data_IF_801979381930
#
_entry.id   IF_801979381930
#
_cell.length_a   1.000
_cell.length_b   1.000
_cell.length_c   1.000
_cell.angle_alpha   90.00
_cell.angle_beta   90.00
_cell.angle_gamma   90.00
#
_symmetry.space_group_name_H-M   'P 1'
#
loop_
_entity.id
_entity.type
_entity.pdbx_description
1 polymer ?
#
# COMPACT_ATOMS: atom_id res chain seq x y z
N UNK A 1 -31.53 -76.30 -23.61
CA UNK A 1 -32.06 -75.08 -23.23
C UNK A 1 -32.86 -75.22 -22.01
N UNK A 2 -33.98 -76.20 -21.54
CA UNK A 2 -35.09 -75.67 -21.24
C UNK A 2 -35.06 -75.91 -19.64
N UNK A 3 -33.86 -76.75 -19.11
CA UNK A 3 -33.91 -76.74 -17.76
C UNK A 3 -33.92 -75.51 -16.41
N UNK A 4 -33.20 -74.45 -17.74
CA UNK A 4 -32.77 -73.56 -16.82
C UNK A 4 -34.03 -72.27 -16.57
N UNK A 5 -34.85 -72.50 -17.49
CA UNK A 5 -35.98 -71.69 -17.89
C UNK A 5 -37.32 -72.48 -17.26
N UNK A 6 -37.39 -73.38 -16.66
CA UNK A 6 -37.87 -74.12 -15.81
C UNK A 6 -37.81 -73.91 -14.19
N UNK A 7 -36.63 -74.63 -14.22
CA UNK A 7 -35.63 -73.30 -12.66
C UNK A 7 -36.28 -71.91 -12.61
N UNK A 8 -36.40 -71.25 -13.26
CA UNK A 8 -36.60 -69.57 -13.24
C UNK A 8 -37.99 -69.91 -12.64
N UNK A 9 -38.79 -70.52 -13.87
CA UNK A 9 -40.53 -70.10 -13.39
C UNK A 9 -40.89 -71.13 -12.53
N UNK A 10 -39.97 -72.12 -11.49
CA UNK A 10 -40.19 -72.70 -10.47
C UNK A 10 -39.91 -71.78 -9.14
N UNK A 11 -38.93 -71.18 -8.99
CA UNK A 11 -38.10 -70.09 -8.12
C UNK A 11 -38.94 -68.25 -8.15
N UNK A 12 -39.51 -67.99 -9.10
CA UNK A 12 -39.83 -66.41 -9.51
C UNK A 12 -40.14 -65.49 -8.64
N UNK A 13 -41.06 -66.05 -7.58
CA UNK A 13 -40.70 -65.21 -6.43
C UNK A 13 -39.72 -65.29 -5.25
N UNK A 14 -39.04 -66.22 -5.62
CA UNK A 14 -37.41 -66.38 -4.18
C UNK A 14 -36.95 -65.73 -4.85
N UNK A 15 -36.68 -65.50 -5.79
CA UNK A 15 -35.38 -64.89 -6.88
C UNK A 15 -35.81 -63.41 -6.90
N UNK A 16 -37.18 -62.95 -7.24
CA UNK A 16 -37.57 -60.98 -7.05
C UNK A 16 -37.48 -61.25 -5.88
N UNK A 17 -37.31 -61.83 -4.56
CA UNK A 17 -37.24 -61.28 -2.94
C UNK A 17 -36.12 -60.75 -3.41
N UNK A 18 -34.94 -62.17 -3.50
CA UNK A 18 -33.74 -61.96 -3.47
C UNK A 18 -33.13 -60.72 -3.93
N UNK A 19 -33.28 -60.62 -5.66
CA UNK A 19 -33.09 -59.58 -6.01
C UNK A 19 -33.44 -58.10 -5.64
N UNK A 20 -34.53 -58.01 -4.87
CA UNK A 20 -34.65 -56.71 -4.17
C UNK A 20 -33.99 -56.54 -3.33
N UNK A 21 -33.65 -57.32 -2.24
CA UNK A 21 -32.57 -57.87 -1.36
C UNK A 21 -31.46 -57.24 -1.50
N UNK A 22 -30.74 -57.70 -2.37
CA UNK A 22 -29.36 -57.31 -3.10
C UNK A 22 -29.74 -55.84 -3.64
N UNK A 23 -30.18 -55.47 -4.38
CA UNK A 23 -30.31 -54.32 -4.89
C UNK A 23 -30.73 -52.98 -3.58
N UNK A 24 -31.59 -53.01 -2.57
CA UNK A 24 -31.82 -52.50 -1.77
C UNK A 24 -30.81 -52.52 -0.52
N UNK A 25 -29.56 -53.98 -0.61
CA UNK A 25 -28.17 -53.27 -0.09
C UNK A 25 -27.46 -52.98 -0.91
N UNK A 26 -27.52 -52.75 -2.08
CA UNK A 26 -26.74 -52.28 -2.93
C UNK A 26 -26.93 -50.72 -2.70
N UNK A 27 -28.09 -50.38 -3.23
CA UNK A 27 -28.41 -48.73 -2.76
C UNK A 27 -28.45 -48.04 -1.58
N UNK A 28 -28.44 -48.96 -0.35
CA UNK A 28 -28.03 -48.50 0.86
C UNK A 28 -26.44 -48.14 0.68
N UNK A 29 -25.64 -49.29 0.29
CA UNK A 29 -24.25 -49.35 0.69
C UNK A 29 -23.91 -47.85 -0.26
N UNK A 30 -23.96 -47.78 -1.73
CA UNK A 30 -23.95 -46.43 -2.43
C UNK A 30 -24.44 -45.43 -1.62
N UNK A 31 -25.60 -44.80 -0.99
CA UNK A 31 -25.72 -43.51 -0.36
C UNK A 31 -24.99 -43.53 1.07
N UNK A 32 -24.50 -44.72 1.37
CA UNK A 32 -23.40 -44.76 2.59
C UNK A 32 -22.28 -43.90 2.36
N UNK A 33 -21.58 -44.55 1.42
CA UNK A 33 -20.24 -44.58 0.51
C UNK A 33 -20.61 -43.24 -0.19
N UNK A 34 -21.60 -42.60 -0.72
CA UNK A 34 -21.63 -41.03 -1.54
C UNK A 34 -21.99 -40.21 0.22
N UNK A 35 -22.35 -40.04 0.94
CA UNK A 35 -21.89 -39.08 2.50
C UNK A 35 -20.93 -39.48 3.03
N UNK A 36 -20.04 -40.57 3.06
CA UNK A 36 -18.70 -40.36 3.80
C UNK A 36 -17.65 -40.14 3.21
N UNK A 37 -18.47 -40.23 1.59
CA UNK A 37 -16.88 -39.38 0.39
C UNK A 37 -17.16 -38.11 0.56
N UNK A 38 -18.70 -37.58 0.51
CA UNK A 38 -18.79 -35.77 0.73
C UNK A 38 -18.51 -35.20 2.23
N UNK A 39 -18.44 -35.99 2.95
CA UNK A 39 -17.89 -35.61 4.42
C UNK A 39 -16.09 -35.94 4.42
N UNK A 40 -15.80 -36.48 4.00
CA UNK A 40 -14.28 -36.48 3.98
C UNK A 40 -13.40 -35.39 2.79
N UNK A 41 -14.57 -35.17 1.66
CA UNK A 41 -14.28 -33.97 0.90
C UNK A 41 -14.51 -32.64 1.49
N UNK A 42 -15.65 -32.49 2.61
CA UNK A 42 -15.95 -31.19 3.66
C UNK A 42 -14.51 -31.21 4.70
N UNK A 43 -14.41 -32.36 5.71
CA UNK A 43 -13.19 -32.42 6.31
C UNK A 43 -11.98 -31.76 5.96
N UNK A 44 -11.76 -32.37 4.54
CA UNK A 44 -10.54 -31.57 4.03
C UNK A 44 -10.47 -30.02 3.07
N UNK A 45 -12.14 -29.97 2.93
CA UNK A 45 -11.89 -28.48 2.80
C UNK A 45 -11.83 -27.90 3.93
N UNK A 46 -12.66 -27.79 5.09
CA UNK A 46 -12.87 -27.36 6.13
C UNK A 46 -11.35 -27.77 6.57
N UNK A 47 -10.13 -27.95 6.25
CA UNK A 47 -8.75 -28.39 7.31
C UNK A 47 -8.41 -26.73 7.31
N UNK A 48 -7.93 -26.52 8.79
CA UNK A 48 -7.13 -25.29 9.15
C UNK A 48 -5.95 -25.09 8.79
N UNK A 49 -5.22 -25.80 8.21
CA UNK A 49 -4.32 -25.97 7.46
C UNK A 49 -4.11 -25.49 6.07
N UNK A 50 -5.41 -25.87 5.28
CA UNK A 50 -5.42 -25.70 4.33
C UNK A 50 -5.91 -24.52 3.66
N UNK A 51 -6.90 -23.98 4.74
CA UNK A 51 -7.69 -22.68 5.29
C UNK A 51 -6.34 -21.58 5.39
N UNK A 52 -5.44 -21.64 6.43
CA UNK A 52 -4.50 -21.27 6.59
C UNK A 52 -3.73 -21.05 5.11
N UNK A 53 -3.16 -22.41 4.76
CA UNK A 53 -2.67 -21.48 3.46
C UNK A 53 -2.74 -20.91 2.07
N UNK A 54 -4.39 -20.96 1.90
CA UNK A 54 -5.08 -20.50 1.06
C UNK A 54 -4.92 -19.18 1.04
N UNK A 55 -4.98 -18.38 3.12
CA UNK A 55 -5.05 -16.95 3.05
C UNK A 55 -3.46 -16.67 2.53
N UNK A 56 -2.64 -17.18 3.26
CA UNK A 56 -1.55 -17.01 2.82
C UNK A 56 -1.29 -16.60 1.25
N UNK A 57 -1.75 -17.70 0.27
CA UNK A 57 -1.25 -17.53 -1.06
C UNK A 57 -1.98 -16.23 -1.30
N UNK A 58 -3.23 -15.98 -1.13
CA UNK A 58 -3.83 -14.84 -0.93
C UNK A 58 -3.01 -13.27 -0.97
N UNK A 59 -2.71 -13.50 0.46
CA UNK A 59 -1.85 -12.47 0.70
C UNK A 59 -0.39 -12.26 0.04
N UNK A 60 -0.13 -13.11 0.14
CA UNK A 60 1.99 -13.19 -0.26
C UNK A 60 1.25 -12.98 -2.08
N UNK A 61 0.70 -13.38 -2.92
CA UNK A 61 0.57 -13.05 -4.31
C UNK A 61 -0.21 -11.20 -4.53
N UNK A 62 -0.52 -10.72 -3.39
CA UNK A 62 -1.16 -9.63 -3.75
C UNK A 62 0.02 -8.75 -3.21
N UNK A 63 0.64 -9.12 -2.58
CA UNK A 63 1.44 -7.90 -2.03
C UNK A 63 2.62 -7.93 -2.49
N UNK A 64 2.87 -9.27 -3.59
CA UNK A 64 4.02 -8.89 -4.59
C UNK A 64 3.45 -7.93 -5.65
N UNK A 65 2.58 -8.16 -6.25
CA UNK A 65 1.67 -7.69 -7.38
C UNK A 65 1.75 -6.04 -6.89
N UNK A 66 1.17 -5.63 -5.59
CA UNK A 66 1.43 -4.40 -5.16
C UNK A 66 2.84 -3.42 -5.11
N UNK A 67 3.86 -4.38 -5.34
CA UNK A 67 5.42 -4.11 -4.78
C UNK A 67 5.40 -3.92 -6.08
N UNK A 68 5.50 -4.00 -7.39
CA UNK A 68 4.94 -3.82 -8.66
C UNK A 68 4.31 -2.68 -9.21
N UNK A 69 3.23 -2.20 -8.38
CA UNK A 69 2.75 -0.82 -8.83
C UNK A 69 3.66 0.19 -7.68
N UNK A 70 3.51 -0.24 -6.73
CA UNK A 70 4.66 0.56 -6.06
C UNK A 70 5.51 1.12 -6.61
N UNK A 71 6.54 0.21 -7.40
CA UNK A 71 7.83 0.65 -8.05
C UNK A 71 7.33 1.72 -9.08
N UNK A 72 6.69 1.49 -10.12
CA UNK A 72 5.87 1.91 -11.53
C UNK A 72 4.99 3.33 -10.98
N UNK A 73 4.55 3.68 -9.97
CA UNK A 73 3.92 4.64 -9.26
C UNK A 73 4.98 5.34 -8.92
N UNK A 74 5.91 5.07 -7.81
CA UNK A 74 7.11 6.42 -7.31
C UNK A 74 7.69 6.30 -8.58
N UNK A 75 8.19 5.68 -9.75
CA UNK A 75 8.88 6.56 -11.07
C UNK A 75 7.86 7.61 -11.16
N UNK A 76 6.65 7.72 -11.58
CA UNK A 76 5.78 8.74 -11.59
C UNK A 76 5.65 9.62 -10.40
N UNK A 77 5.57 9.07 -9.29
CA UNK A 77 5.52 10.89 -8.46
C UNK A 77 7.10 10.77 -8.32
N UNK A 78 8.38 10.25 -8.88
CA UNK A 78 9.50 10.76 -8.66
C UNK A 78 10.11 12.20 -9.85
N UNK A 79 9.36 11.79 -11.36
CA UNK A 79 9.10 12.48 -12.23
C UNK A 79 8.22 13.89 -11.84
N UNK A 80 7.34 14.15 -11.20
CA UNK A 80 6.41 15.32 -10.61
C UNK A 80 7.16 15.86 -9.90
N UNK A 81 8.16 15.22 -8.50
CA UNK A 81 9.13 15.78 -7.59
C UNK A 81 10.24 16.12 -8.31
N UNK A 82 10.80 15.95 -9.48
CA UNK A 82 11.45 16.63 -10.34
C UNK A 82 11.53 17.96 -10.93
N UNK A 83 9.84 18.05 -11.82
CA UNK A 83 9.80 18.90 -12.15
C UNK A 83 9.48 20.11 -11.38
N UNK A 84 8.56 19.56 -10.35
CA UNK A 84 8.46 21.00 -9.08
C UNK A 84 9.33 21.18 -8.46
N UNK A 85 10.67 20.59 -8.56
CA UNK A 85 12.09 21.16 -7.85
C UNK A 85 13.17 21.15 -8.62
N UNK A 86 12.97 21.97 -10.12
CA UNK A 86 13.67 21.60 -11.11
C UNK A 86 14.75 22.61 -11.27
N UNK A 87 16.18 21.91 -9.89
CA UNK A 87 17.26 22.40 -10.01
C UNK A 87 18.18 22.08 -10.60
N UNK A 88 18.06 21.26 -11.85
CA UNK A 88 19.08 21.38 -13.31
C UNK A 88 19.01 22.24 -13.36
N UNK A 89 17.89 22.78 -13.95
CA UNK A 89 17.25 24.39 -15.03
C UNK A 89 18.11 25.17 -14.14
N UNK A 90 17.63 25.75 -12.48
CA UNK A 90 18.24 26.68 -11.55
C UNK A 90 19.56 26.84 -11.77
N UNK A 91 20.11 25.62 -11.83
CA UNK A 91 21.98 25.46 -11.76
C UNK A 91 22.12 25.81 -13.34
N UNK A 92 21.63 25.63 -14.08
CA UNK A 92 21.98 25.81 -16.24
C UNK A 92 21.80 27.57 -15.84
N UNK A 93 21.00 27.97 -15.66
CA UNK A 93 20.76 29.64 -15.65
C UNK A 93 22.00 30.28 -15.11
N UNK A 94 22.45 29.84 -13.96
CA UNK A 94 23.80 30.23 -12.88
C UNK A 94 25.06 29.75 -13.92
N UNK A 95 25.06 28.80 -14.57
CA UNK A 95 26.07 28.78 -15.30
C UNK A 95 26.60 29.20 -16.94
N UNK A 96 25.00 29.63 -17.55
CA UNK A 96 24.63 29.89 -18.44
C UNK A 96 25.08 32.09 -19.01
N UNK A 97 24.80 32.27 -17.77
CA UNK A 97 24.60 34.25 -18.06
C UNK A 97 25.69 34.36 -16.93
N UNK A 98 26.59 34.46 -17.11
CA UNK A 98 28.04 34.76 -16.53
C UNK A 98 27.99 36.59 -15.87
N UNK A 99 27.08 37.45 -16.88
CA UNK A 99 27.11 38.69 -16.66
C UNK A 99 25.49 38.78 -15.71
N UNK A 100 25.06 37.92 -14.73
CA UNK A 100 24.15 38.01 -13.96
C UNK A 100 24.21 39.11 -12.98
N UNK A 101 23.71 39.95 -12.62
CA UNK A 101 24.31 40.84 -11.57
C UNK A 101 24.36 39.99 -10.26
N UNK A 102 24.96 40.43 -9.11
CA UNK A 102 25.08 39.25 -8.12
C UNK A 102 23.99 39.50 -7.20
N UNK A 103 23.00 40.24 -6.70
CA UNK A 103 21.76 40.07 -6.36
C UNK A 103 21.14 39.02 -6.82
N UNK A 104 21.08 39.15 -8.25
CA UNK A 104 19.99 37.92 -9.42
C UNK A 104 20.94 36.30 -8.78
N UNK A 105 22.14 36.59 -8.95
CA UNK A 105 22.82 35.20 -8.98
C UNK A 105 22.63 34.44 -7.13
N UNK A 106 22.10 35.95 -6.68
CA UNK A 106 22.35 35.35 -4.68
C UNK A 106 20.83 34.89 -4.77
N UNK A 107 19.22 35.41 -5.38
CA UNK A 107 18.40 35.09 -5.53
C UNK A 107 17.84 33.70 -5.96
N UNK A 108 18.81 33.57 -6.88
CA UNK A 108 18.96 31.61 -7.47
C UNK A 108 19.41 30.74 -6.52
N UNK A 109 20.60 31.11 -5.99
CA UNK A 109 21.10 30.33 -5.58
C UNK A 109 20.40 29.95 -4.11
N UNK A 110 20.00 30.86 -3.23
CA UNK A 110 18.91 31.06 -2.54
C UNK A 110 17.68 30.12 -2.77
N UNK A 111 17.13 30.35 -3.80
CA UNK A 111 16.42 29.32 -4.35
C UNK A 111 16.37 27.55 -4.26
N UNK A 112 17.81 27.68 -4.98
CA UNK A 112 18.60 26.23 -5.39
C UNK A 112 17.87 25.57 -4.18
N UNK A 113 19.14 26.43 -3.25
CA UNK A 113 19.11 25.82 -1.76
C UNK A 113 17.68 25.06 -1.47
N UNK A 114 16.66 25.87 -1.10
CA UNK A 114 15.70 25.25 -0.87
C UNK A 114 14.89 24.07 -1.54
N UNK A 115 15.18 24.34 -3.09
CA UNK A 115 14.77 23.23 -3.70
C UNK A 115 15.62 22.13 -3.75
N UNK A 116 16.95 22.28 -3.01
CA UNK A 116 17.87 20.81 -3.05
C UNK A 116 17.33 19.95 -1.88
N UNK A 117 17.07 20.49 -0.39
CA UNK A 117 16.65 20.10 0.82
C UNK A 117 15.06 19.54 0.55
N UNK A 118 14.25 20.13 -0.13
CA UNK A 118 12.99 20.19 -0.47
C UNK A 118 12.71 19.49 -1.46
N UNK A 119 13.29 18.78 -2.60
CA UNK A 119 13.72 17.69 -3.07
C UNK A 119 14.14 16.01 -2.74
N UNK A 120 14.86 16.09 -1.56
CA UNK A 120 14.93 14.98 -0.28
C UNK A 120 13.73 14.58 0.42
N UNK A 121 13.86 15.42 1.05
CA UNK A 121 12.23 15.86 2.23
C UNK A 121 11.00 14.84 1.12
N UNK A 122 10.84 15.42 -0.27
CA UNK A 122 9.59 15.09 -1.07
C UNK A 122 9.67 13.88 -1.06
N UNK A 123 11.14 12.68 -1.88
CA UNK A 123 11.14 11.52 -1.99
C UNK A 123 10.54 11.09 -0.79
N UNK A 124 11.00 11.02 0.26
CA UNK A 124 11.52 11.02 1.57
C UNK A 124 9.39 10.09 2.11
N UNK A 125 9.07 11.67 2.31
CA UNK A 125 7.59 11.72 2.21
C UNK A 125 6.83 11.08 1.40
N UNK A 126 6.95 11.56 -0.11
CA UNK A 126 6.02 10.87 -0.84
C UNK A 126 5.98 9.34 -1.30
N UNK A 127 7.47 8.79 -1.15
CA UNK A 127 7.48 7.19 -1.56
C UNK A 127 7.19 6.51 0.06
N UNK A 128 7.09 7.32 0.99
CA UNK A 128 6.86 6.51 2.60
C UNK A 128 5.10 6.54 2.59
N UNK A 129 4.74 7.36 2.32
CA UNK A 129 3.26 7.17 2.27
C UNK A 129 2.55 6.47 0.97
N UNK A 130 3.25 6.64 -0.33
CA UNK A 130 2.69 5.95 -1.16
C UNK A 130 2.88 3.98 -0.77
N UNK A 131 3.85 3.97 -0.17
CA UNK A 131 3.93 2.37 0.54
C UNK A 131 3.41 1.92 1.73
N UNK A 132 3.12 3.25 2.29
CA UNK A 132 2.09 2.14 3.34
C UNK A 132 0.36 2.26 2.89
N UNK A 133 0.07 3.25 2.23
CA UNK A 133 -0.85 3.69 1.66
C UNK A 133 -1.95 2.40 1.11
N UNK A 134 -0.75 2.01 0.12
CA UNK A 134 -0.78 1.16 -1.11
C UNK A 134 -0.96 -0.40 -0.53
N UNK A 135 -0.04 -0.34 0.63
CA UNK A 135 0.68 -1.39 1.44
C UNK A 135 -1.13 -1.89 2.12
N UNK A 136 -1.65 -1.11 2.95
CA UNK A 136 -2.38 -1.28 3.62
C UNK A 136 -3.74 -1.72 2.80
N UNK A 137 -4.01 -1.00 1.33
CA UNK A 137 -5.16 -0.62 1.11
C UNK A 137 -5.30 -2.21 0.17
N UNK A 138 -4.40 -3.04 -0.21
CA UNK A 138 -3.81 -4.25 -1.02
C UNK A 138 -4.00 -5.63 0.54
N UNK A 139 -4.08 -5.01 1.85
CA UNK A 139 -3.90 -5.42 3.24
C UNK A 139 -5.23 -5.75 3.51
N UNK A 140 -6.11 -4.63 3.38
CA UNK A 140 -7.61 -4.67 3.35
C UNK A 140 -8.18 -5.52 2.36
N UNK A 141 -7.80 -5.04 1.46
CA UNK A 141 -8.53 -6.05 0.27
C UNK A 141 -8.17 -7.56 0.04
N UNK A 142 -7.11 -7.78 -0.04
CA UNK A 142 -6.79 -9.52 0.62
C UNK A 142 -7.34 -9.93 1.94
N UNK A 143 -7.73 -9.30 2.83
CA UNK A 143 -8.39 -9.83 4.00
C UNK A 143 -10.00 -10.28 3.49
N UNK A 144 -10.86 -9.07 2.55
CA UNK A 144 -11.95 -9.46 2.35
C UNK A 144 -11.84 -10.70 1.70
N UNK A 145 -11.12 -11.39 0.44
CA UNK A 145 -10.96 -11.66 -0.72
C UNK A 145 -11.42 -13.23 0.21
N UNK A 146 -10.56 -13.08 1.68
CA UNK A 146 -10.45 -14.06 2.34
C UNK A 146 -11.82 -14.42 2.98
N UNK A 147 -12.16 -13.27 3.85
CA UNK A 147 -13.60 -13.61 4.11
C UNK A 147 -14.62 -14.04 3.46
N UNK A 148 -14.30 -13.55 1.60
CA UNK A 148 -15.55 -14.17 1.22
C UNK A 148 -15.65 -16.05 0.82
N UNK A 149 -14.73 -16.56 1.12
CA UNK A 149 -14.24 -18.11 1.49
C UNK A 149 -14.80 -18.46 2.57
N UNK A 150 -15.21 -17.91 3.37
CA UNK A 150 -15.49 -18.87 4.70
C UNK A 150 -16.83 -18.33 4.98
N UNK A 151 -17.34 -17.84 3.72
CA UNK A 151 -19.36 -17.95 3.64
C UNK A 151 -19.64 -18.98 2.39
N UNK A 152 -19.05 -19.42 1.96
CA UNK A 152 -20.15 -20.30 0.85
C UNK A 152 -20.16 -21.84 1.38
N UNK A 153 -20.29 -21.76 2.51
CA UNK A 153 -20.67 -23.12 3.34
C UNK A 153 -21.66 -22.73 3.91
N UNK A 154 -22.49 -21.56 4.10
CA UNK A 154 -23.80 -21.17 4.90
C UNK A 154 -24.81 -21.12 4.22
N UNK A 155 -25.09 -21.39 3.27
CA UNK A 155 -26.62 -21.30 2.06
C UNK A 155 -26.81 -22.20 2.04
N UNK A 156 -27.48 -22.13 3.64
CA UNK A 156 -29.20 -22.66 3.83
C UNK A 156 -30.00 -22.04 4.10
N UNK A 157 -29.65 -20.33 4.69
CA UNK A 157 -30.74 -19.78 5.07
C UNK A 157 -30.28 -17.87 4.62
N UNK A 158 -30.60 -18.38 3.07
CA UNK A 158 -31.22 -16.94 2.81
C UNK A 158 -30.51 -15.27 2.76
N UNK A 159 -29.54 -15.25 3.19
CA UNK A 159 -29.13 -14.16 3.46
C UNK A 159 -27.70 -14.03 3.07
N UNK A 160 -27.53 -13.80 1.85
CA UNK A 160 -26.18 -13.69 1.34
C UNK A 160 -25.84 -12.40 1.38
N UNK A 161 -24.94 -12.09 2.45
CA UNK A 161 -24.50 -10.83 3.30
C UNK A 161 -22.96 -11.05 3.72
N UNK A 162 -21.85 -11.15 2.34
CA UNK A 162 -20.04 -10.58 2.75
C UNK A 162 -19.74 -10.44 1.50
N UNK A 163 -19.96 -10.85 0.12
CA UNK A 163 -19.15 -10.31 -1.13
C UNK A 163 -19.61 -8.15 -1.17
N UNK A 164 -18.25 -7.82 -1.22
CA UNK A 164 -18.11 -6.06 -0.87
C UNK A 164 -18.27 -6.35 -2.80
N UNK A 165 -19.25 -5.71 -3.09
CA UNK A 165 -19.75 -5.05 -4.49
C UNK A 165 -18.37 -5.03 -5.52
N UNK A 166 -18.02 -6.12 -6.38
CA UNK A 166 -16.93 -5.63 -6.86
C UNK A 166 -16.43 -4.30 -7.92
N UNK A 167 -17.77 -3.59 -7.76
CA UNK A 167 -17.57 -1.94 -8.37
C UNK A 167 -16.68 -1.15 -7.36
N UNK A 168 -17.02 -1.56 -5.96
CA UNK A 168 -16.59 -1.22 -4.96
C UNK A 168 -15.19 -1.33 -4.53
N UNK A 169 -14.88 -2.62 -4.80
CA UNK A 169 -13.64 -3.06 -4.87
C UNK A 169 -12.26 -2.48 -6.10
N UNK A 170 -12.93 -2.02 -7.02
CA UNK A 170 -12.38 -1.51 -8.54
C UNK A 170 -12.04 -0.19 -8.29
N UNK A 171 -12.79 0.58 -7.57
CA UNK A 171 -12.64 2.50 -7.21
C UNK A 171 -12.21 2.47 -5.94
N UNK A 172 -11.65 1.49 -5.11
CA UNK A 172 -10.82 1.46 -4.07
C UNK A 172 -9.42 1.34 -4.24
N UNK A 173 -9.45 0.13 -5.68
CA UNK A 173 -8.52 0.21 -5.92
C UNK A 173 -7.85 1.40 -6.48
N UNK A 174 -8.66 2.29 -7.34
CA UNK A 174 -8.14 3.46 -8.28
C UNK A 174 -7.66 4.77 -7.26
N UNK A 175 -8.09 4.19 -5.48
CA UNK A 175 -8.24 5.60 -4.91
C UNK A 175 -6.23 6.35 -4.69
N UNK A 176 -5.50 5.33 -4.57
CA UNK A 176 -4.16 5.83 -4.85
C UNK A 176 -3.61 6.73 -5.83
N UNK A 177 -4.50 6.42 -6.88
CA UNK A 177 -4.30 7.54 -7.89
C UNK A 177 -4.86 8.83 -7.71
N UNK A 178 -5.21 9.33 -6.52
CA UNK A 178 -5.41 10.34 -6.35
C UNK A 178 -4.80 11.04 -5.17
N UNK A 179 -3.45 10.00 -4.06
CA UNK A 179 -2.29 10.57 -4.34
C UNK A 179 -1.57 10.82 -5.17
N UNK A 180 -1.24 10.16 -5.88
CA UNK A 180 -0.13 10.09 -7.07
C UNK A 180 -0.41 11.91 -8.08
N UNK A 181 -1.75 11.96 -8.26
CA UNK A 181 -2.01 12.99 -8.94
C UNK A 181 -2.49 14.14 -8.53
N UNK A 182 -2.89 14.64 -6.88
CA UNK A 182 -3.66 15.66 -6.47
C UNK A 182 -2.77 16.09 -5.18
N UNK A 183 -2.76 14.60 -4.68
CA UNK A 183 -1.88 14.70 -3.17
C UNK A 183 -0.62 14.46 -2.70
N UNK A 184 0.11 14.35 -4.08
CA UNK A 184 1.28 14.89 -4.15
C UNK A 184 1.75 15.94 -4.43
N UNK A 185 1.15 16.43 -5.16
CA UNK A 185 1.16 18.07 -5.42
C UNK A 185 0.84 18.94 -4.25
N UNK A 186 -0.03 18.77 -3.33
CA UNK A 186 -0.39 18.98 -2.07
C UNK A 186 0.76 18.89 -1.13
N UNK A 187 1.14 18.00 -0.88
CA UNK A 187 2.62 17.22 -0.14
C UNK A 187 3.98 18.19 -1.09
N UNK A 188 3.78 18.59 -1.74
CA UNK A 188 4.96 19.17 -2.78
C UNK A 188 4.68 20.38 -2.54
N UNK A 189 3.77 21.01 -1.83
CA UNK A 189 3.20 22.56 -1.86
C UNK A 189 3.70 23.17 -0.29
N UNK A 190 3.46 21.98 0.39
CA UNK A 190 3.79 22.15 2.12
C UNK A 190 5.17 21.58 2.46
N UNK A 191 5.89 20.90 1.74
CA UNK A 191 7.03 20.83 1.71
C UNK A 191 8.05 22.07 1.26
N UNK A 192 7.66 22.66 0.18
CA UNK A 192 8.27 23.68 -0.41
C UNK A 192 7.84 24.68 0.66
N UNK A 193 7.02 24.94 1.26
CA UNK A 193 6.80 26.08 2.40
C UNK A 193 7.51 25.47 3.78
N UNK A 194 7.63 24.43 4.09
CA UNK A 194 8.28 24.31 5.59
C UNK A 194 9.85 24.64 5.14
N UNK A 195 10.58 24.00 3.72
CA UNK A 195 11.87 24.29 3.94
C UNK A 195 12.32 25.73 4.03
N UNK A 196 11.32 26.44 2.78
CA UNK A 196 11.27 27.98 2.59
C UNK A 196 11.56 28.46 4.44
N UNK A 197 10.51 28.26 5.10
CA UNK A 197 10.53 28.68 6.58
C UNK A 197 11.94 28.03 7.16
N UNK A 198 12.20 27.21 7.28
CA UNK A 198 13.31 26.80 7.89
C UNK A 198 14.66 26.77 6.97
N UNK A 199 14.76 26.79 5.86
CA UNK A 199 15.63 27.01 5.56
C UNK A 199 16.39 28.40 5.07
N UNK A 200 15.50 29.53 4.83
CA UNK A 200 15.78 31.08 4.26
C UNK A 200 16.61 31.96 4.61
N UNK A 201 16.85 31.96 6.44
CA UNK A 201 17.69 32.58 6.87
C UNK A 201 19.00 31.80 6.94
N UNK A 202 19.37 30.87 6.37
CA UNK A 202 20.83 29.57 6.67
C UNK A 202 21.33 30.23 5.09
N UNK A 203 22.58 31.22 6.07
CA UNK A 203 23.46 31.67 5.00
C UNK A 203 24.12 30.86 3.81
N UNK A 204 24.42 30.68 2.96
CA UNK A 204 25.35 29.94 1.60
C UNK A 204 26.79 30.17 2.38
N UNK A 205 27.10 30.83 3.32
CA UNK A 205 28.20 30.85 3.90
C UNK A 205 28.48 30.00 5.03
N UNK A 206 27.25 29.37 5.54
CA UNK A 206 27.17 28.55 6.93
C UNK A 206 27.89 27.40 6.68
N UNK A 207 29.23 26.72 7.67
CA UNK A 207 29.54 25.72 7.51
C UNK A 207 28.81 24.27 7.74
N UNK A 208 28.77 23.67 7.32
CA UNK A 208 27.80 22.32 7.70
C UNK A 208 29.09 21.02 7.57
N UNK A 209 28.70 19.91 8.03
CA UNK A 209 29.14 18.54 8.80
C UNK A 209 27.99 17.90 8.33
N UNK A 210 27.99 16.86 8.55
CA UNK A 210 27.57 15.45 8.35
C UNK A 210 26.25 15.79 10.04
N UNK A 211 26.63 16.21 10.94
CA UNK A 211 25.53 16.61 11.83
C UNK A 211 24.74 17.61 11.63
N UNK A 212 25.23 18.23 11.17
CA UNK A 212 24.46 19.60 10.86
C UNK A 212 23.20 19.33 10.12
N UNK A 213 23.77 19.08 8.93
CA UNK A 213 22.96 18.27 7.74
C UNK A 213 21.62 17.75 8.32
N UNK A 214 22.07 16.39 9.20
CA UNK A 214 21.14 15.47 10.10
C UNK A 214 20.36 16.19 10.63
N UNK A 215 20.75 17.30 11.36
CA UNK A 215 20.17 18.55 12.42
C UNK A 215 19.19 18.98 11.53
N UNK A 216 19.26 19.45 10.85
CA UNK A 216 18.41 20.28 9.78
C UNK A 216 17.77 19.42 9.05
N UNK A 217 17.70 18.56 8.46
CA UNK A 217 16.59 17.41 7.94
C UNK A 217 16.00 16.81 8.84
N UNK A 218 16.13 16.59 9.80
CA UNK A 218 15.39 16.29 11.38
C UNK A 218 14.72 17.61 11.55
N UNK A 219 15.21 18.42 11.73
CA UNK A 219 14.19 19.74 12.23
C UNK A 219 13.18 19.75 11.12
N UNK A 220 13.20 20.47 9.68
CA UNK A 220 11.91 19.85 9.04
C UNK A 220 10.92 18.71 9.04
N UNK A 221 11.94 17.72 8.98
CA UNK A 221 10.80 16.32 9.55
C UNK A 221 9.90 16.21 10.64
N UNK A 222 10.56 17.23 11.91
CA UNK A 222 9.87 17.17 12.92
C UNK A 222 8.44 18.26 12.08
N UNK A 223 8.99 19.27 11.88
CA UNK A 223 7.88 20.19 11.59
C UNK A 223 6.67 19.47 10.39
N UNK A 224 7.14 18.87 9.37
CA UNK A 224 6.18 18.09 8.32
C UNK A 224 5.59 17.29 9.30
N UNK A 225 6.13 16.60 10.65
CA UNK A 225 5.22 15.83 11.41
C UNK A 225 4.06 16.35 12.39
N UNK A 226 4.39 17.61 12.66
CA UNK A 226 3.68 18.93 13.29
C UNK A 226 2.77 19.25 12.68
N UNK A 227 2.73 19.36 11.50
CA UNK A 227 1.95 20.20 10.57
C UNK A 227 0.40 19.53 10.19
N UNK A 228 0.27 18.01 10.47
CA UNK A 228 -0.39 16.73 10.33
C UNK A 228 -0.80 15.75 11.46
N UNK A 229 -1.41 15.99 11.99
CA UNK A 229 -1.83 14.86 13.36
C UNK A 229 -2.63 13.48 12.56
N UNK A 230 -3.26 13.81 11.25
CA UNK A 230 -3.58 12.52 10.35
C UNK A 230 -2.70 11.73 9.42
N UNK A 231 -1.66 12.19 9.82
CA UNK A 231 -0.32 11.95 8.98
C UNK A 231 -0.89 11.92 7.17
N UNK A 232 -1.70 12.87 6.76
CA UNK A 232 -1.90 13.48 5.81
C UNK A 232 -2.78 12.13 4.62
N UNK A 233 -3.38 11.52 5.68
CA UNK A 233 -4.28 10.41 5.26
C UNK A 233 -5.40 11.10 4.07
N UNK A 234 -6.01 12.35 4.32
CA UNK A 234 -6.65 13.27 3.25
C UNK A 234 -5.62 13.39 1.88
N UNK A 235 -4.68 13.32 2.03
CA UNK A 235 -4.03 13.29 0.81
C UNK A 235 -3.96 11.68 -0.36
N UNK A 236 -4.35 11.06 0.59
CA UNK A 236 -4.85 9.42 -0.02
C UNK A 236 -6.44 9.80 -0.62
N UNK A 237 -7.10 10.03 0.86
CA UNK A 237 -8.58 9.68 0.47
C UNK A 237 -9.68 10.96 0.66
N UNK A 238 -9.66 12.08 -0.39
CA UNK A 238 -10.10 13.56 0.19
C UNK A 238 -11.39 13.38 0.82
N UNK A 239 -12.13 12.35 0.88
CA UNK A 239 -13.55 11.97 1.14
C UNK A 239 -13.94 12.55 2.49
N UNK A 240 -12.32 12.33 3.30
CA UNK A 240 -12.81 12.73 4.86
C UNK A 240 -11.88 13.60 4.91
N UNK A 241 -11.48 14.96 4.23
CA UNK A 241 -10.93 15.56 4.48
C UNK A 241 -11.87 16.94 4.21
N UNK A 242 -12.60 16.96 3.38
CA UNK A 242 -13.68 18.18 3.33
C UNK A 242 -14.83 17.31 2.69
N UNK A 243 -16.27 18.60 2.63
CA UNK A 243 -17.43 18.12 2.08
C UNK A 243 -17.12 18.31 -0.08
N UNK A 244 -16.59 18.39 -0.32
CA UNK A 244 -16.58 18.69 -1.79
C UNK A 244 -15.74 17.81 -2.59
N UNK A 245 -15.60 16.31 -1.66
CA UNK A 245 -14.40 15.53 -2.51
C UNK A 245 -14.61 14.16 -3.15
N UNK A 246 -14.42 14.37 -4.47
CA UNK A 246 -14.49 13.20 -5.34
C UNK A 246 -15.85 12.64 -5.37
N UNK A 247 -16.86 13.31 -6.75
CA UNK A 247 -18.22 12.17 -6.73
C UNK A 247 -17.95 10.60 -7.14
N UNK A 248 -17.25 9.84 -6.18
CA UNK A 248 -17.66 8.29 -6.20
C UNK A 248 -19.11 7.98 -5.91
N UNK A 249 -19.42 7.11 -6.68
CA UNK A 249 -21.09 6.72 -6.21
C UNK A 249 -21.02 5.95 -4.92
N UNK A 250 -22.27 6.45 -4.48
CA UNK A 250 -22.65 6.19 -3.12
C UNK A 250 -22.25 4.66 -2.80
N UNK A 251 -21.77 3.95 -2.16
CA UNK A 251 -21.89 2.68 -2.00
C UNK A 251 -21.53 2.23 -0.71
N UNK A 252 -22.30 1.95 0.44
CA UNK A 252 -21.99 1.48 1.58
C UNK A 252 -20.53 0.33 1.72
N UNK A 253 -20.32 -0.22 0.96
CA UNK A 253 -19.05 -0.90 0.99
C UNK A 253 -17.52 -0.16 0.68
N UNK A 254 -18.00 0.74 -0.67
CA UNK A 254 -16.72 1.49 -0.62
C UNK A 254 -16.72 2.34 0.24
N UNK A 255 -17.18 3.08 1.05
CA UNK A 255 -17.15 3.62 2.12
C UNK A 255 -16.88 3.02 3.62
N UNK A 256 -17.19 1.86 3.95
CA UNK A 256 -16.39 0.76 4.68
C UNK A 256 -15.29 0.34 4.33
N UNK A 257 -14.23 0.40 3.16
CA UNK A 257 -12.84 0.21 2.76
C UNK A 257 -12.65 1.45 2.86
N UNK A 258 -12.41 2.20 1.85
CA UNK A 258 -12.44 4.04 2.51
C UNK A 258 -12.14 4.35 3.63
N UNK A 259 -13.02 4.19 5.00
CA UNK A 259 -12.77 4.51 6.31
C UNK A 259 -11.41 3.21 6.95
N UNK A 260 -11.59 2.32 6.28
CA UNK A 260 -10.65 1.42 6.97
C UNK A 260 -9.28 1.72 6.54
N UNK A 261 -9.47 2.10 5.33
CA UNK A 261 -8.13 2.92 4.83
C UNK A 261 -7.41 3.72 6.11
N UNK A 262 -8.40 4.68 5.79
CA UNK A 262 -8.24 6.01 6.83
C UNK A 262 -7.82 5.89 8.32
N UNK A 263 -8.37 5.27 8.87
CA UNK A 263 -7.98 3.88 10.22
C UNK A 263 -6.67 3.84 10.18
N UNK A 264 -6.70 3.14 9.54
CA UNK A 264 -4.82 2.19 9.53
C UNK A 264 -4.10 3.39 8.92
N UNK A 265 -4.05 4.60 8.06
CA UNK A 265 -3.18 5.34 7.92
C UNK A 265 -2.78 6.31 9.00
N UNK A 266 -4.15 6.25 10.04
CA UNK A 266 -4.11 7.31 11.10
C UNK A 266 -3.40 6.53 12.33
N UNK A 267 -3.69 5.28 12.31
CA UNK A 267 -3.26 4.58 13.19
C UNK A 267 -1.64 4.94 13.97
N UNK A 268 -0.97 5.10 14.97
CA UNK A 268 0.35 4.78 15.65
C UNK A 268 1.40 3.68 14.68
N UNK A 269 0.47 2.69 14.70
CA UNK A 269 1.62 1.50 13.69
C UNK A 269 2.04 2.04 12.61
N UNK A 270 1.35 2.40 11.52
CA UNK A 270 1.08 3.21 10.16
C UNK A 270 2.13 4.61 10.16
N UNK A 271 1.84 5.25 11.20
CA UNK A 271 2.56 6.37 11.77
C UNK A 271 4.29 6.01 12.16
N UNK A 272 4.32 5.41 12.57
CA UNK A 272 5.87 4.96 13.18
C UNK A 272 6.59 4.46 11.94
N UNK A 273 5.81 3.02 11.46
CA UNK A 273 6.43 2.81 9.95
C UNK A 273 6.85 3.53 9.19
N UNK A 274 5.88 4.77 8.47
CA UNK A 274 5.83 5.48 7.59
C UNK A 274 7.10 6.40 8.02
N UNK A 275 6.90 6.76 9.58
CA UNK A 275 8.28 7.57 10.30
C UNK A 275 9.79 7.08 9.90
N UNK A 276 9.80 5.77 10.09
CA UNK A 276 11.05 5.25 10.16
C UNK A 276 11.34 4.78 8.58
N UNK A 277 10.56 4.91 7.77
CA UNK A 277 10.44 4.68 6.38
C UNK A 277 11.13 6.32 5.90
N UNK A 278 10.33 7.27 6.42
CA UNK A 278 11.54 8.59 6.37
C UNK A 278 12.61 8.98 6.37
N UNK A 279 12.92 8.98 7.82
CA UNK A 279 14.53 8.37 8.71
C UNK A 279 15.13 7.64 7.53
N UNK A 280 14.76 6.13 6.99
CA UNK A 280 15.58 5.63 5.77
C UNK A 280 15.87 6.12 4.55
N UNK A 281 14.95 6.96 4.08
CA UNK A 281 15.15 7.73 2.86
C UNK A 281 16.47 9.15 3.11
N UNK A 282 16.02 10.15 4.99
CA UNK A 282 17.11 10.85 5.09
C UNK A 282 18.56 10.18 5.13
N UNK A 283 18.77 9.02 5.60
CA UNK A 283 20.24 8.01 5.78
C UNK A 283 20.48 7.88 4.88
N UNK A 284 19.65 7.58 3.66
CA UNK A 284 20.29 7.15 2.61
C UNK A 284 20.86 8.52 1.62
N UNK A 285 19.96 9.71 2.13
CA UNK A 285 20.82 10.93 1.69
C UNK A 285 22.17 11.52 2.25
N UNK A 286 21.96 11.55 3.57
CA UNK A 286 23.67 11.36 4.67
C UNK A 286 24.82 10.62 3.86
N UNK A 287 24.04 9.23 3.92
CA UNK A 287 25.15 8.77 3.85
C UNK A 287 25.67 9.13 1.90
N UNK A 288 24.65 9.51 1.06
CA UNK A 288 25.38 9.65 0.05
C UNK A 288 26.36 10.81 0.23
N UNK A 289 25.56 11.73 0.97
CA UNK A 289 26.72 13.37 1.41
C UNK A 289 28.07 12.89 2.11
N UNK A 290 28.45 12.06 2.75
CA UNK A 290 28.98 11.47 3.68
C UNK A 290 30.21 10.50 2.55
N UNK A 291 29.70 10.30 1.77
CA UNK A 291 30.69 9.71 0.55
C UNK A 291 31.01 10.47 -0.02
N UNK A 292 30.52 11.18 -0.76
CA UNK A 292 30.87 12.35 -1.79
C UNK A 292 31.41 13.58 -1.01
N UNK A 293 31.39 14.27 0.47
CA UNK A 293 32.21 15.33 0.73
C UNK A 293 33.79 14.97 0.77
N UNK A 294 34.40 15.91 0.22
CA UNK A 294 35.67 16.15 0.09
C UNK A 294 36.28 16.61 1.87
N UNK A 295 35.50 16.88 2.80
CA UNK A 295 35.62 17.55 4.07
C UNK A 295 35.21 17.28 5.08
N UNK A 296 35.30 17.37 6.08
CA UNK A 296 34.28 17.05 7.50
C UNK A 296 33.20 18.25 7.68
N UNK A 297 33.78 19.56 6.81
CA UNK A 297 32.87 20.83 7.11
C UNK A 297 33.28 21.31 5.71
N UNK A 298 32.18 22.07 5.44
CA UNK A 298 32.33 22.73 3.63
C UNK A 298 30.91 24.03 4.06
N UNK A 299 31.28 24.23 3.14
CA UNK A 299 29.82 26.00 3.02
C UNK A 299 28.62 25.10 2.38
N UNK A 300 27.92 25.77 2.96
CA UNK A 300 26.03 24.92 2.64
C UNK A 300 26.27 25.64 0.89
N UNK A 301 27.01 26.64 0.41
CA UNK A 301 27.18 26.46 -1.35
C UNK A 301 27.65 25.69 -1.61
N UNK A 302 28.61 24.68 -1.20
CA UNK A 302 29.18 23.33 -1.26
C UNK A 302 28.47 21.99 -1.42
N UNK A 303 27.77 22.31 -0.41
CA UNK A 303 26.78 20.89 0.23
C UNK A 303 25.65 21.08 -0.84
N UNK A 304 24.99 22.04 -1.42
CA UNK A 304 23.73 22.21 -2.09
C UNK A 304 23.82 21.37 -3.56
N UNK A 305 24.71 21.83 -4.23
CA UNK A 305 25.01 20.64 -5.14
C UNK A 305 25.30 18.91 -5.12
N UNK A 306 25.55 18.47 -4.04
CA UNK A 306 25.91 17.81 -3.35
C UNK A 306 24.52 16.69 -3.13
N UNK A 307 23.47 17.67 -2.72
CA UNK A 307 22.21 17.04 -2.30
C UNK A 307 21.41 17.25 -3.63
N UNK A 308 21.29 18.27 -4.69
CA UNK A 308 21.15 17.87 -5.66
C UNK A 308 21.29 16.30 -6.79
N UNK A 309 22.56 16.58 -6.42
CA UNK A 309 23.35 14.99 -6.83
C UNK A 309 22.98 13.55 -6.43
N UNK A 310 22.53 14.11 -4.96
CA UNK A 310 21.72 12.67 -4.35
C UNK A 310 20.48 12.72 -4.63
N UNK A 311 19.47 13.47 -5.69
CA UNK A 311 18.21 13.11 -5.94
C UNK A 311 18.07 11.83 -6.45
N UNK A 312 18.79 11.45 -7.88
CA UNK A 312 18.60 10.21 -8.77
C UNK A 312 19.22 9.53 -7.76
N UNK A 313 19.70 8.91 -7.10
CA UNK A 313 20.31 7.87 -6.32
C UNK A 313 18.75 7.70 -4.81
N UNK A 314 18.27 8.51 -4.59
CA UNK A 314 17.41 8.30 -3.66
C UNK A 314 15.80 7.91 -3.86
N UNK A 315 15.90 8.82 -5.27
CA UNK A 315 14.50 8.41 -6.26
C UNK A 315 14.82 7.20 -6.66
N UNK A 316 15.57 6.53 -6.97
CA UNK A 316 15.81 5.04 -7.76
C UNK A 316 14.63 3.81 -7.26
N UNK A 317 14.40 3.33 -8.46
CA UNK A 317 13.13 2.59 -8.21
C UNK A 317 13.91 0.70 -8.50
N UNK A 318 15.07 1.01 -8.73
CA UNK A 318 15.35 -0.02 -9.70
C UNK A 318 16.16 -1.17 -8.44
N UNK A 319 17.09 -2.11 -8.65
CA UNK A 319 18.13 -2.72 -7.80
C UNK A 319 18.54 -2.29 -6.83
N UNK A 320 18.71 -2.58 -5.38
CA UNK A 320 19.43 -2.19 -4.71
C UNK A 320 18.95 -0.74 -4.13
N UNK A 321 17.73 -0.43 -4.79
CA UNK A 321 17.71 1.61 -4.45
C UNK A 321 16.85 1.28 -3.05
N UNK A 322 16.97 2.62 -2.30
CA UNK A 322 16.40 3.03 -0.91
C UNK A 322 14.55 2.40 -0.53
N UNK A 323 14.02 2.49 -2.00
CA UNK A 323 12.61 1.80 -2.45
C UNK A 323 12.52 0.87 -2.27
N UNK A 324 13.57 -0.48 -3.16
CA UNK A 324 13.19 -1.73 -2.57
C UNK A 324 13.08 -2.28 -1.26
N UNK A 325 14.90 -1.48 -0.67
CA UNK A 325 14.82 -1.58 0.50
C UNK A 325 13.74 -1.70 1.55
N UNK A 326 13.16 -0.40 1.36
CA UNK A 326 11.83 0.02 2.47
C UNK A 326 10.94 -1.05 2.16
N UNK A 327 10.44 -1.70 1.03
CA UNK A 327 9.62 -2.88 0.49
C UNK A 327 9.90 -4.15 1.63
N UNK A 328 11.40 -4.66 1.48
CA UNK A 328 12.08 -5.50 2.89
C UNK A 328 11.85 -5.25 3.82
N UNK A 329 11.24 -3.63 4.21
CA UNK A 329 10.86 -3.79 5.86
C UNK A 329 10.61 -4.52 6.60
N UNK A 330 11.11 -5.23 8.04
CA UNK A 330 10.28 -5.92 8.71
C UNK A 330 9.04 -5.23 9.32
N UNK A 331 8.98 -3.85 9.93
CA UNK A 331 8.09 -3.22 9.86
C UNK A 331 6.57 -2.86 9.06
N UNK A 332 7.31 -2.75 8.05
CA UNK A 332 6.04 -2.43 6.93
C UNK A 332 5.44 -3.89 7.09
N UNK A 333 6.02 -4.79 7.00
CA UNK A 333 5.84 -6.20 6.75
C UNK A 333 4.81 -6.49 8.56
N UNK A 334 5.27 -6.52 8.94
CA UNK A 334 4.39 -6.34 10.16
C UNK A 334 2.87 -5.33 10.66
N UNK A 335 3.20 -4.23 9.97
CA UNK A 335 1.91 -3.53 9.28
C UNK A 335 0.53 -4.12 8.82
N UNK A 336 1.27 -4.38 7.09
CA UNK A 336 0.56 -5.45 6.72
C UNK A 336 0.40 -6.53 7.16
N UNK A 337 0.87 -7.05 7.67
CA UNK A 337 0.33 -8.76 8.43
C UNK A 337 -1.05 -8.34 9.60
N UNK A 338 -0.94 -6.95 10.07
CA UNK A 338 -1.91 -6.67 11.44
C UNK A 338 -3.02 -6.22 10.59
N UNK A 339 -2.98 -5.40 9.79
CA UNK A 339 -4.06 -4.64 8.67
C UNK A 339 -4.39 -6.09 8.13
N UNK A 340 -3.98 -6.94 7.40
CA UNK A 340 -4.48 -8.37 6.65
C UNK A 340 -5.56 -9.35 7.73
N UNK A 341 -4.98 -9.06 8.86
CA UNK A 341 -5.47 -10.16 10.65
C UNK A 341 -6.90 -9.64 11.02
N UNK A 342 -7.37 -7.82 10.41
CA UNK A 342 -8.15 -7.08 11.02
C UNK A 342 -9.47 -7.87 10.32
N UNK A 343 -10.82 -7.70 10.80
CA UNK A 343 -12.00 -8.37 10.00
C UNK A 343 -12.43 -7.49 9.36
N UNK A 344 -13.03 -8.16 8.21
CA UNK A 344 -13.56 -7.18 7.16
C UNK A 344 -14.26 -6.10 7.64
N UNK A 345 -14.33 -4.58 7.34
CA UNK A 345 -15.48 -3.62 7.27
C UNK A 345 -16.63 -3.92 6.92
N UNK A 346 -17.68 -3.79 8.30
CA UNK A 346 -19.11 -3.85 7.49
C UNK A 346 -19.94 -2.59 7.19
N UNK A 347 -19.90 -3.27 5.96
CA UNK A 347 -21.13 -2.02 5.76
C UNK A 347 -22.29 -1.71 5.95
N UNK A 348 -22.68 -0.58 6.73
CA UNK A 348 -23.56 -0.15 7.50
C UNK A 348 -24.69 -0.21 5.77
N UNK A 349 -25.72 -1.10 5.83
CA UNK A 349 -26.93 -1.07 4.67
C UNK A 349 -28.00 -1.63 6.00
N UNK A 350 -28.84 -0.39 6.10
CA UNK A 350 -29.93 -0.41 6.58
C UNK A 350 -29.77 -0.43 7.89
N UNK A 351 -29.66 0.77 8.43
CA UNK A 351 -30.45 1.56 10.42
C UNK A 351 -31.12 2.38 10.12
N UNK A 352 -32.30 2.41 8.84
CA UNK A 352 -32.51 3.78 9.50
C UNK A 352 -33.97 3.80 8.60
N UNK A 353 -34.88 3.01 9.46
CA UNK A 353 -36.63 3.29 9.32
C UNK A 353 -36.78 1.67 9.94
N UNK A 354 -36.97 2.28 11.64
CA UNK A 354 -38.73 1.89 11.76
C UNK A 354 -39.04 2.45 13.35
#
# INVERSE_FOLDING_TARGET
MSSIWEFIKRHRGKLLLGGALVGAGYAVHTAIQSMRQQELIQMSINDPLRIQARRHYVYDTNQRACEKSILELAECVAKRIALRFDVESAIATLRSEPQLPSEQRLLIWNKVKIMAIARVIAVAYSFSLLTVALKCQISILASFICASFDHIDDDNNGKARSTVNANAQQLFLKCIQFFTTQGVEELLNRTQKICDEEVSEISLKAQFDSDRLRGLLGSVKRRMQSIDTRHFSYLVVPKFANQDAFALPHSGDLQALLQRLVEMLESSKCKAVASSLVDYYLHAALNFFGQHSESDSMALARVIPLLADCYPSISRCGIDSPLQNSLCSSELHQLCMYVFSLPPPVSMSNSSVQ
#
